data_IF_050103456271
#
_entry.id   IF_050103456271
#
_cell.length_a   1.000
_cell.length_b   1.000
_cell.length_c   1.000
_cell.angle_alpha   90.00
_cell.angle_beta   90.00
_cell.angle_gamma   90.00
#
_symmetry.space_group_name_H-M   'P 1'
#
loop_
_entity.id
_entity.type
_entity.pdbx_description
1 polymer ?
#
# COMPACT_ATOMS: atom_id res chain seq x y z
N UNK A 1 5.61 -2.06 -7.99
CA UNK A 1 4.74 -1.48 -8.28
C UNK A 1 3.69 -0.82 -7.43
N UNK A 2 2.90 -2.14 -6.44
CA UNK A 2 1.55 -1.81 -6.82
C UNK A 2 1.53 -0.60 -5.56
N UNK A 3 2.86 -0.63 -4.76
CA UNK A 3 3.06 0.22 -3.64
C UNK A 3 3.79 1.64 -4.19
N UNK A 4 3.35 2.04 -4.70
CA UNK A 4 3.74 2.97 -5.66
C UNK A 4 3.36 4.43 -5.67
N UNK A 5 1.88 4.44 -5.43
CA UNK A 5 0.93 5.61 -4.84
C UNK A 5 1.20 5.78 -3.39
N UNK A 6 1.06 4.89 -2.60
CA UNK A 6 1.58 4.82 -0.83
C UNK A 6 2.80 5.99 -0.78
N UNK A 7 3.95 4.90 -1.65
CA UNK A 7 4.91 6.03 -1.00
C UNK A 7 5.26 7.44 -1.55
N UNK A 8 4.56 7.81 -2.87
CA UNK A 8 4.29 9.02 -3.30
C UNK A 8 3.84 10.05 -2.04
N UNK A 9 2.32 9.09 -1.58
CA UNK A 9 1.57 9.66 -0.44
C UNK A 9 2.52 10.13 0.52
N UNK A 10 3.17 9.54 0.92
CA UNK A 10 3.99 9.72 2.25
C UNK A 10 5.29 10.86 2.01
N UNK A 11 6.21 10.49 0.54
CA UNK A 11 6.75 12.00 0.10
C UNK A 11 6.28 12.70 0.33
N UNK A 12 4.87 12.99 -0.33
CA UNK A 12 4.22 14.46 -0.29
C UNK A 12 3.97 14.92 1.20
N UNK A 13 3.93 14.21 2.08
CA UNK A 13 3.86 14.60 3.51
C UNK A 13 4.71 14.93 4.38
N UNK A 14 6.00 14.07 4.38
CA UNK A 14 7.13 14.04 4.78
C UNK A 14 7.88 15.55 4.64
N UNK A 15 7.94 16.68 4.29
CA UNK A 15 7.96 17.57 4.02
C UNK A 15 7.63 18.59 5.45
N UNK A 16 5.98 18.15 5.32
CA UNK A 16 4.95 18.76 6.55
C UNK A 16 5.68 18.39 7.76
N UNK A 17 6.53 17.24 8.02
CA UNK A 17 6.74 17.28 9.30
C UNK A 17 7.43 17.81 10.07
N UNK A 18 7.35 18.74 11.05
CA UNK A 18 8.63 19.42 11.29
C UNK A 18 9.20 18.60 12.67
N UNK A 19 8.64 17.68 13.25
CA UNK A 19 9.48 17.00 14.10
C UNK A 19 9.96 16.05 13.94
N UNK A 20 11.36 15.61 14.16
CA UNK A 20 12.07 14.29 13.79
C UNK A 20 11.01 13.27 14.30
N UNK A 21 10.51 12.99 15.37
CA UNK A 21 10.22 12.10 16.31
C UNK A 21 9.09 11.22 15.29
N UNK A 22 8.16 12.41 14.64
CA UNK A 22 6.85 11.64 14.29
C UNK A 22 6.82 11.34 13.13
N UNK A 23 8.45 11.45 12.55
CA UNK A 23 8.73 11.01 11.05
C UNK A 23 8.35 9.79 10.73
N UNK A 24 8.75 8.40 11.68
CA UNK A 24 8.61 7.03 12.09
C UNK A 24 7.03 6.96 12.04
N UNK A 25 6.52 7.58 12.96
CA UNK A 25 5.04 7.30 13.59
C UNK A 25 3.88 7.79 11.85
N UNK A 26 4.40 8.85 11.44
CA UNK A 26 3.50 9.46 10.05
C UNK A 26 4.16 8.49 9.01
N UNK A 27 5.71 7.88 8.88
CA UNK A 27 5.19 6.98 7.75
C UNK A 27 4.71 5.72 8.44
N UNK A 28 4.43 4.89 9.30
CA UNK A 28 3.76 3.94 9.85
C UNK A 28 2.25 4.16 9.64
N UNK A 29 1.68 5.22 9.82
CA UNK A 29 0.32 5.64 9.51
C UNK A 29 -0.45 5.56 8.25
N UNK A 30 0.48 6.27 7.64
CA UNK A 30 0.55 6.39 5.54
C UNK A 30 0.52 5.03 5.16
N UNK A 31 1.82 4.15 5.52
CA UNK A 31 1.54 2.67 5.52
C UNK A 31 0.21 1.61 5.93
N UNK A 32 -0.12 1.88 7.03
CA UNK A 32 -1.23 1.21 7.58
C UNK A 32 -2.27 1.16 6.71
N UNK A 33 -2.48 2.57 6.54
CA UNK A 33 -4.00 3.19 5.60
C UNK A 33 -3.81 3.04 4.44
N UNK A 34 -2.96 3.76 3.71
CA UNK A 34 -3.06 3.93 2.17
C UNK A 34 -2.31 2.34 1.81
N UNK A 35 -1.89 1.50 1.89
CA UNK A 35 -1.22 0.16 1.32
C UNK A 35 -3.10 -0.58 1.32
N UNK A 36 -3.20 -1.22 2.06
CA UNK A 36 -4.57 -1.67 2.43
C UNK A 36 -5.91 -1.15 1.28
N UNK A 37 -5.78 -0.09 1.15
CA UNK A 37 -6.66 1.34 0.39
C UNK A 37 -6.58 0.79 -1.09
N UNK A 38 -5.48 1.21 -1.00
CA UNK A 38 -4.52 1.23 -2.75
C UNK A 38 -4.42 -0.30 -2.99
N UNK A 39 -4.25 -1.36 -2.47
CA UNK A 39 -4.45 -3.18 -2.56
C UNK A 39 -6.61 -3.55 -3.29
N UNK A 40 -6.72 -2.65 -2.23
CA UNK A 40 -8.32 -2.95 -2.85
C UNK A 40 -8.71 -2.09 -3.79
N UNK A 41 -8.48 -0.91 -3.76
CA UNK A 41 -8.86 -0.14 -5.47
C UNK A 41 -8.24 -0.76 -6.56
N UNK A 42 -7.01 -1.23 -6.52
CA UNK A 42 -6.53 -2.43 -7.52
C UNK A 42 -7.07 -3.14 -8.05
N UNK A 43 -7.48 -4.50 -6.87
CA UNK A 43 -8.09 -5.60 -6.97
C UNK A 43 -9.67 -5.24 -7.79
N UNK A 44 -10.53 -4.18 -7.33
CA UNK A 44 -11.77 -3.41 -7.75
C UNK A 44 -11.73 -3.00 -9.32
N UNK A 45 -10.17 -2.62 -9.90
CA UNK A 45 -10.16 -2.32 -10.92
C UNK A 45 -9.89 -3.84 -11.87
N UNK A 46 -9.34 -4.95 -11.28
CA UNK A 46 -9.03 -6.07 -11.70
C UNK A 46 -10.24 -6.66 -11.59
N UNK A 47 -11.13 -6.68 -11.21
CA UNK A 47 -12.32 -7.39 -11.14
C UNK A 47 -13.48 -6.79 -11.93
N UNK A 48 -12.82 -4.95 -12.08
CA UNK A 48 -14.19 -4.77 -13.58
C UNK A 48 -13.61 -4.82 -14.59
N UNK A 49 -12.11 -5.85 -14.98
CA UNK A 49 -11.38 -5.71 -16.16
C UNK A 49 -11.16 -7.73 -16.57
N UNK A 50 -10.94 -8.06 -15.39
CA UNK A 50 -10.87 -9.71 -15.42
C UNK A 50 -11.90 -10.47 -14.82
N UNK A 51 -12.62 -9.87 -14.27
CA UNK A 51 -13.67 -10.83 -13.44
C UNK A 51 -13.21 -10.97 -11.76
N UNK A 52 -13.99 -11.25 -10.90
CA UNK A 52 -13.89 -11.70 -9.49
C UNK A 52 -13.09 -12.78 -8.99
N UNK A 53 -12.90 -13.50 -9.70
CA UNK A 53 -11.93 -15.03 -9.23
C UNK A 53 -10.13 -13.74 -9.53
N UNK A 54 -10.06 -13.57 -10.77
CA UNK A 54 -8.68 -12.59 -10.94
C UNK A 54 -8.62 -11.60 -9.69
N UNK A 55 -9.09 -10.67 -9.84
CA UNK A 55 -9.25 -9.60 -8.56
C UNK A 55 -9.16 -9.91 -7.30
N UNK A 56 -9.56 -11.10 -6.78
CA UNK A 56 -9.27 -11.69 -5.82
C UNK A 56 -7.95 -12.89 -5.67
N UNK A 57 -7.38 -12.93 -6.29
CA UNK A 57 -6.28 -13.91 -6.40
C UNK A 57 -5.32 -12.85 -6.48
N UNK A 58 -5.33 -11.85 -7.20
CA UNK A 58 -4.71 -10.67 -7.46
C UNK A 58 -4.33 -10.00 -5.93
N UNK A 59 -5.43 -9.68 -5.30
CA UNK A 59 -5.44 -9.17 -3.43
C UNK A 59 -4.38 -10.34 -2.71
N UNK A 60 -5.00 -11.57 -2.91
CA UNK A 60 -4.21 -12.34 -1.89
C UNK A 60 -2.61 -12.54 -2.51
N UNK A 61 -2.53 -12.60 -3.99
CA UNK A 61 -0.85 -12.77 -4.24
C UNK A 61 -0.41 -11.15 -3.68
N UNK A 62 -1.10 -10.15 -3.85
CA UNK A 62 -0.70 -8.75 -3.55
C UNK A 62 -0.57 -8.64 -2.25
N UNK A 63 -1.17 -9.56 -1.23
CA UNK A 63 -0.37 -9.61 0.39
C UNK A 63 0.24 -10.49 0.94
N UNK A 64 0.64 -11.22 0.30
CA UNK A 64 1.20 -12.29 0.35
C UNK A 64 2.31 -11.68 0.09
N UNK A 65 2.64 -11.18 -1.36
CA UNK A 65 4.05 -10.37 -1.28
C UNK A 65 4.52 -9.55 -0.82
N UNK A 66 3.36 -8.48 -0.01
CA UNK A 66 3.43 -7.81 1.47
C UNK A 66 4.09 -8.07 2.10
N UNK A 67 3.47 -9.39 2.94
CA UNK A 67 3.86 -10.25 3.85
C UNK A 67 5.80 -10.62 3.55
N UNK A 68 5.77 -11.10 2.84
CA UNK A 68 7.19 -11.56 2.42
C UNK A 68 8.11 -10.65 2.55
N UNK A 69 8.01 -9.43 1.60
CA UNK A 69 9.02 -8.51 1.58
C UNK A 69 9.23 -7.85 3.22
N UNK A 70 8.04 -7.76 3.69
CA UNK A 70 8.38 -7.36 5.66
C UNK A 70 9.38 -8.22 6.09
N UNK A 71 9.05 -9.66 6.03
CA UNK A 71 10.06 -10.03 6.31
C UNK A 71 11.80 -10.82 5.72
N UNK A 72 11.90 -10.37 4.73
CA UNK A 72 13.02 -10.03 4.04
C UNK A 72 13.98 -9.02 4.19
N UNK A 73 13.60 -8.10 5.60
CA UNK A 73 14.33 -7.09 5.14
C UNK A 73 14.37 -7.38 7.27
#
# INVERSE_FOLDING_TARGET
>A
VNSFIPYLLYKKFEPRIKEPEFISTTKFAIGASAFPLFYILQSLAVVHFFGMQAGLLYLAASLVLALLVVKTK
#
